data_IF_333650550798
#
_entry.id   IF_333650550798
#
_cell.length_a   1.000
_cell.length_b   1.000
_cell.length_c   1.000
_cell.angle_alpha   90.00
_cell.angle_beta   90.00
_cell.angle_gamma   90.00
#
_symmetry.space_group_name_H-M   'P 1'
#
loop_
_entity.id
_entity.type
_entity.pdbx_description
1 polymer ?
#
# COMPACT_ATOMS: atom_id res chain seq x y z
N UNK A 1 -6.42 3.61 -8.27
CA UNK A 1 -7.48 4.49 -7.96
C UNK A 1 -8.40 3.95 -9.32
N UNK A 2 -9.61 4.40 -9.40
CA UNK A 2 -9.93 4.69 -10.97
C UNK A 2 -9.93 5.62 -12.13
N UNK A 3 -9.63 5.04 -12.73
CA UNK A 3 -9.19 6.14 -13.47
C UNK A 3 -10.00 7.86 -13.78
N UNK A 4 -11.42 7.70 -13.36
CA UNK A 4 -12.47 8.65 -13.41
C UNK A 4 -11.77 9.29 -12.44
N UNK A 5 -11.21 8.84 -11.44
CA UNK A 5 -10.77 9.15 -9.46
C UNK A 5 -10.72 11.30 -9.91
N UNK A 6 -11.25 11.98 -9.07
CA UNK A 6 -11.15 13.38 -9.26
C UNK A 6 -9.98 13.56 -8.71
N UNK A 7 -8.99 14.93 -8.38
CA UNK A 7 -8.37 15.61 -8.04
C UNK A 7 -8.36 14.58 -6.56
N UNK A 8 -7.05 14.41 -6.12
CA UNK A 8 -7.07 13.99 -4.74
C UNK A 8 -7.06 15.15 -3.93
N UNK A 9 -7.58 15.09 -2.56
CA UNK A 9 -7.20 15.68 -1.50
C UNK A 9 -5.67 15.76 -1.08
N UNK A 10 -4.44 16.30 -1.15
CA UNK A 10 -3.35 15.72 -0.26
C UNK A 10 -2.72 15.85 0.68
N UNK A 11 -2.40 15.55 1.60
CA UNK A 11 -1.64 16.32 2.85
C UNK A 11 -1.32 17.50 3.00
N UNK A 12 -0.68 18.28 3.25
CA UNK A 12 0.27 19.70 3.15
C UNK A 12 1.75 19.28 3.58
N UNK A 13 2.38 19.69 3.05
CA UNK A 13 3.82 18.99 2.14
C UNK A 13 4.27 18.06 1.76
N UNK A 14 3.03 17.56 0.86
CA UNK A 14 2.76 16.58 -0.29
C UNK A 14 2.68 17.55 -1.78
N UNK A 15 3.59 17.16 -2.63
CA UNK A 15 3.74 18.06 -3.83
C UNK A 15 2.64 17.46 -4.70
N UNK A 16 2.45 18.17 -6.16
CA UNK A 16 1.71 17.31 -6.71
C UNK A 16 2.13 16.05 -6.99
N UNK A 17 0.87 15.09 -7.57
CA UNK A 17 1.00 13.69 -8.03
C UNK A 17 1.58 14.01 -9.46
N UNK A 18 2.35 12.58 -9.75
CA UNK A 18 2.85 12.51 -11.32
C UNK A 18 1.47 11.15 -11.64
N UNK A 19 0.92 11.57 -12.73
CA UNK A 19 -0.12 10.86 -13.06
C UNK A 19 0.86 10.16 -14.28
N UNK A 20 0.09 8.66 -14.41
CA UNK A 20 0.55 8.09 -15.65
C UNK A 20 -0.20 8.53 -17.13
N UNK A 21 0.16 7.97 -17.70
CA UNK A 21 -0.63 8.27 -19.18
C UNK A 21 -2.37 7.47 -18.59
N UNK A 22 -3.02 7.02 -18.85
CA UNK A 22 -4.33 6.16 -18.36
C UNK A 22 -5.21 6.74 -17.07
N UNK A 23 -4.37 7.84 -16.09
CA UNK A 23 -4.85 8.32 -15.17
C UNK A 23 -5.16 7.22 -13.56
N UNK A 24 -4.55 5.84 -14.51
CA UNK A 24 -4.72 4.47 -13.51
C UNK A 24 -3.79 4.76 -11.89
N UNK A 25 -2.59 5.20 -12.37
CA UNK A 25 -2.01 5.19 -11.17
C UNK A 25 -1.56 6.97 -11.11
N UNK A 26 -1.19 7.19 -10.03
CA UNK A 26 -1.10 8.73 -9.05
C UNK A 26 1.00 7.99 -8.56
N UNK A 27 1.50 8.59 -8.64
CA UNK A 27 2.96 8.63 -7.67
C UNK A 27 3.10 10.08 -6.83
N UNK A 28 3.17 9.52 -5.71
CA UNK A 28 3.41 10.46 -4.95
C UNK A 28 4.58 10.47 -3.82
N UNK A 29 5.24 11.66 -4.14
CA UNK A 29 6.92 11.73 -3.16
C UNK A 29 6.10 12.17 -1.32
N UNK A 30 6.15 11.16 -0.59
CA UNK A 30 5.62 11.74 0.24
C UNK A 30 6.51 10.81 1.72
N UNK A 31 6.62 11.64 2.98
CA UNK A 31 7.08 10.31 4.21
C UNK A 31 6.58 9.84 4.81
N UNK A 32 6.96 8.29 5.34
CA UNK A 32 5.99 7.26 5.63
C UNK A 32 4.58 7.93 7.00
N UNK A 33 5.29 9.36 7.03
CA UNK A 33 4.11 9.89 8.21
C UNK A 33 2.45 10.39 7.68
N UNK A 34 2.55 10.29 6.54
CA UNK A 34 1.58 10.72 5.64
C UNK A 34 0.91 9.60 5.08
N UNK A 35 1.18 8.37 5.32
CA UNK A 35 0.72 7.01 4.54
C UNK A 35 -0.66 6.44 5.36
N UNK A 36 -1.16 6.87 6.53
CA UNK A 36 -2.56 7.13 6.87
C UNK A 36 -3.63 7.68 5.80
N UNK A 37 -3.41 9.14 5.78
CA UNK A 37 -3.87 10.16 5.14
C UNK A 37 -3.82 10.29 3.68
N UNK A 38 -2.61 9.35 3.01
CA UNK A 38 -2.67 8.76 1.93
C UNK A 38 -3.75 7.75 1.50
N UNK A 39 -3.66 6.43 2.26
CA UNK A 39 -4.40 5.24 2.15
C UNK A 39 -6.13 5.75 2.39
N UNK A 40 -6.49 6.57 3.17
CA UNK A 40 -7.60 6.95 3.44
C UNK A 40 -8.06 8.48 1.98
N UNK A 41 -7.41 9.09 1.31
CA UNK A 41 -7.85 9.82 0.18
C UNK A 41 -7.69 8.63 -0.79
N UNK A 42 -7.14 7.54 -0.84
CA UNK A 42 -6.89 6.51 -1.59
C UNK A 42 -8.44 5.72 -1.59
N UNK A 43 -8.47 4.95 -0.38
CA UNK A 43 -9.65 4.31 -0.40
C UNK A 43 -11.00 5.24 -0.48
N UNK A 44 -11.11 6.29 -0.13
CA UNK A 44 -12.86 7.35 -0.53
C UNK A 44 -12.53 7.20 -1.81
N UNK A 45 -11.66 7.10 -3.08
CA UNK A 45 -11.75 7.69 -4.32
C UNK A 45 -12.00 6.07 -4.95
N UNK A 46 -12.01 4.70 -4.03
CA UNK A 46 -12.01 3.88 -4.32
C UNK A 46 -11.22 2.34 -5.19
N UNK A 47 -9.91 3.16 -4.45
CA UNK A 47 -8.59 2.68 -4.19
C UNK A 47 -8.01 2.55 -3.20
N UNK A 48 -6.60 2.10 -3.76
CA UNK A 48 -5.43 1.99 -2.40
C UNK A 48 -4.53 2.06 -2.59
N UNK A 49 -3.64 2.81 -1.85
CA UNK A 49 -2.01 3.52 -2.12
C UNK A 49 -1.02 2.13 -1.29
N UNK A 50 -0.10 2.09 -1.82
CA UNK A 50 0.81 1.24 -1.70
C UNK A 50 2.47 2.08 -1.38
N UNK A 51 3.12 2.09 -0.29
CA UNK A 51 4.56 2.48 -0.53
C UNK A 51 5.20 1.92 -1.54
N UNK A 52 5.71 2.86 -2.11
CA UNK A 52 7.05 2.30 -3.35
C UNK A 52 7.85 2.49 -2.95
N UNK A 53 9.04 1.57 -3.07
CA UNK A 53 10.66 1.64 -2.08
C UNK A 53 11.29 1.47 -3.82
N UNK A 54 12.10 2.69 -3.78
CA UNK A 54 13.15 2.45 -4.69
C UNK A 54 14.38 1.69 -4.24
N UNK A 55 14.69 0.65 -4.78
CA UNK A 55 15.96 -0.39 -4.68
C UNK A 55 15.73 -0.91 -2.91
N UNK A 56 17.04 -1.36 -2.81
CA UNK A 56 17.04 -1.98 -1.53
C UNK A 56 17.77 -1.01 -0.22
N UNK A 57 16.52 0.16 -0.27
CA UNK A 57 16.70 0.84 1.09
C UNK A 57 16.24 0.31 2.50
N UNK A 58 17.42 0.34 3.46
CA UNK A 58 17.13 -0.48 4.79
C UNK A 58 16.20 0.41 5.38
N UNK A 59 16.32 1.72 5.48
CA UNK A 59 15.56 2.39 6.03
C UNK A 59 13.54 2.10 6.08
N UNK A 60 13.34 1.51 4.80
CA UNK A 60 12.15 0.83 4.57
C UNK A 60 11.36 -0.37 5.18
N UNK A 61 12.88 -1.36 6.22
CA UNK A 61 12.38 -2.31 6.81
C UNK A 61 11.57 -2.05 7.80
N UNK A 62 10.62 -2.93 8.20
CA UNK A 62 9.56 -2.95 8.83
C UNK A 62 8.52 -1.94 8.85
N UNK A 63 8.17 -0.82 7.56
CA UNK A 63 7.59 -0.22 7.16
C UNK A 63 6.42 -1.07 6.74
N UNK A 64 4.98 -1.17 6.83
CA UNK A 64 4.19 -1.18 6.25
C UNK A 64 3.78 -0.95 4.77
N UNK A 65 3.75 -1.57 3.63
CA UNK A 65 4.18 -1.73 2.23
C UNK A 65 2.69 -0.84 1.65
N UNK A 66 1.56 -1.99 1.79
CA UNK A 66 0.51 -2.19 1.57
C UNK A 66 -0.51 -1.74 2.40
N UNK A 67 -1.70 -1.32 1.65
CA UNK A 67 -2.92 -1.11 2.49
C UNK A 67 -3.39 -2.17 2.86
N UNK A 68 -3.85 -1.94 4.65
CA UNK A 68 -4.27 -3.22 5.06
C UNK A 68 -5.88 -3.66 4.98
N UNK A 69 -5.15 -5.24 4.69
CA UNK A 69 -6.09 -6.23 3.75
C UNK A 69 -7.52 -6.20 5.42
N UNK A 70 -8.80 -5.79 4.00
CA UNK A 70 -9.82 -6.08 5.05
C UNK A 70 -10.23 -7.22 5.32
N UNK A 71 -10.58 -7.77 6.80
CA UNK A 71 -10.70 -8.62 7.67
C UNK A 71 -11.18 -10.21 6.98
N UNK A 72 -12.36 -10.32 6.11
CA UNK A 72 -12.48 -11.13 5.28
C UNK A 72 -11.04 -11.22 4.18
N UNK A 73 -10.35 -10.90 3.66
CA UNK A 73 -9.62 -11.33 2.91
C UNK A 73 -8.06 -11.35 3.86
N UNK A 74 -8.24 -10.78 4.72
CA UNK A 74 -6.58 -11.04 6.15
C UNK A 74 -7.15 -12.93 5.84
N UNK A 75 -8.22 -12.89 6.05
CA UNK A 75 -8.52 -14.35 7.00
C UNK A 75 -8.16 -15.16 6.02
N UNK A 76 -8.26 -14.89 4.96
CA UNK A 76 -8.19 -15.85 3.14
C UNK A 76 -7.05 -15.95 3.25
N UNK A 77 -6.12 -14.88 3.04
CA UNK A 77 -4.56 -14.88 2.87
C UNK A 77 -3.98 -15.86 3.94
N UNK A 78 -4.37 -15.67 5.32
CA UNK A 78 -3.87 -16.09 6.21
C UNK A 78 -4.27 -17.64 6.49
N UNK A 79 -5.02 -18.13 5.67
CA UNK A 79 -5.49 -19.76 5.91
C UNK A 79 -4.48 -20.24 4.49
N UNK A 80 -4.74 -19.50 3.11
CA UNK A 80 -4.07 -19.96 1.67
C UNK A 80 -2.15 -19.80 2.53
N UNK A 81 -1.27 -19.00 3.46
CA UNK A 81 -0.12 -19.25 3.63
C UNK A 81 -0.62 -20.28 4.75
N UNK A 82 -1.17 -20.43 5.55
CA UNK A 82 -0.93 -21.80 5.99
C UNK A 82 -0.75 -23.07 5.56
N UNK A 83 -1.26 -23.49 4.37
CA UNK A 83 -1.65 -24.62 3.52
C UNK A 83 -0.41 -24.42 2.81
N UNK A 84 -0.07 -23.67 2.17
CA UNK A 84 1.01 -23.86 1.40
C UNK A 84 2.56 -23.54 1.68
N UNK A 85 2.72 -23.06 3.25
CA UNK A 85 3.47 -22.80 4.04
C UNK A 85 3.27 -23.06 5.29
N UNK A 86 2.98 -24.43 5.68
CA UNK A 86 3.09 -24.67 7.40
C UNK A 86 3.88 -24.28 8.16
N UNK A 87 5.26 -24.51 7.46
CA UNK A 87 6.10 -24.28 8.92
C UNK A 87 6.59 -22.56 8.63
N UNK A 88 5.97 -21.64 7.67
CA UNK A 88 6.61 -20.60 7.63
C UNK A 88 7.56 -20.09 7.15
N UNK A 89 8.44 -20.89 6.45
CA UNK A 89 9.85 -20.54 5.91
C UNK A 89 9.87 -19.54 4.75
N UNK A 90 8.96 -19.69 4.13
CA UNK A 90 8.82 -18.57 2.78
C UNK A 90 8.10 -17.00 2.88
N UNK A 91 9.25 -15.76 2.82
CA UNK A 91 9.11 -14.70 2.41
C UNK A 91 8.22 -14.02 3.80
N UNK A 92 8.65 -14.25 5.45
CA UNK A 92 8.15 -13.99 6.67
C UNK A 92 8.23 -12.45 6.50
N UNK A 93 6.92 -11.67 7.10
CA UNK A 93 6.81 -10.30 7.13
C UNK A 93 6.77 -9.27 5.80
N UNK A 94 7.11 -9.93 4.89
CA UNK A 94 7.20 -9.37 3.01
C UNK A 94 6.02 -9.02 3.15
N UNK A 95 4.78 -9.15 2.62
CA UNK A 95 3.52 -8.60 2.44
C UNK A 95 2.94 -7.97 3.73
N UNK A 96 2.67 -8.28 4.86
CA UNK A 96 2.10 -7.98 5.84
C UNK A 96 2.68 -8.71 7.20
N UNK A 97 3.13 -7.54 7.87
CA UNK A 97 3.98 -8.13 9.10
C UNK A 97 3.34 -9.64 10.02
N UNK A 98 2.13 -9.44 10.13
CA UNK A 98 1.45 -10.63 11.00
C UNK A 98 0.84 -11.49 9.70
N UNK A 99 0.98 -11.58 8.69
CA UNK A 99 1.06 -13.00 7.80
C UNK A 99 2.39 -13.76 7.70
#
# INVERSE_FOLDING_TARGET
MPQTAPVLPLPSGVGAPLVEWHGGQRWVQAGPEHAGALREAASRAGGHATLFIAGDDPSALGIDRFEPLKAPLDRIHRRLKAEFDPSGLFNRGRLYAEL
#
